data_IF_161946775247
#
_entry.id   IF_161946775247
#
_cell.length_a   1.000
_cell.length_b   1.000
_cell.length_c   1.000
_cell.angle_alpha   90.00
_cell.angle_beta   90.00
_cell.angle_gamma   90.00
#
_symmetry.space_group_name_H-M   'P 1'
#
loop_
_entity.id
_entity.type
_entity.pdbx_description
1 polymer ?
#
# COMPACT_ATOMS: atom_id res chain seq x y z
N UNK A 1 0.30 68.77 23.65
CA UNK A 1 -0.93 68.52 24.64
C UNK A 1 -0.37 66.77 23.55
N UNK A 2 0.03 66.05 24.12
CA UNK A 2 0.17 64.91 23.30
C UNK A 2 -1.03 63.73 23.74
N UNK A 3 -2.48 63.86 23.89
CA UNK A 3 -3.47 63.05 24.04
C UNK A 3 -3.19 61.51 23.62
N UNK A 4 -2.79 60.41 24.50
CA UNK A 4 -2.62 59.13 24.05
C UNK A 4 -4.03 58.46 23.93
N UNK A 5 -5.05 57.96 23.03
CA UNK A 5 -6.32 57.77 23.61
C UNK A 5 -6.20 56.13 23.21
N UNK A 6 -6.38 55.92 24.43
CA UNK A 6 -6.17 54.56 25.56
C UNK A 6 -7.45 53.53 24.75
N UNK A 7 -8.33 54.28 23.92
CA UNK A 7 -9.37 53.48 23.53
C UNK A 7 -9.08 52.23 22.10
N UNK A 8 -7.81 52.71 21.30
CA UNK A 8 -6.86 52.04 20.49
C UNK A 8 -6.34 51.16 20.79
N UNK A 9 -5.67 51.28 22.02
CA UNK A 9 -4.97 50.63 22.77
C UNK A 9 -5.72 49.44 23.25
N UNK A 10 -6.92 49.66 23.47
CA UNK A 10 -8.11 48.23 24.01
C UNK A 10 -8.85 47.87 22.62
N UNK A 11 -8.80 48.48 21.69
CA UNK A 11 -9.24 47.40 20.40
C UNK A 11 -8.27 47.19 19.92
N UNK A 12 -6.92 47.07 19.76
CA UNK A 12 -5.87 46.38 19.21
C UNK A 12 -5.19 45.32 20.14
N UNK A 13 -5.41 45.23 21.86
CA UNK A 13 -5.49 44.38 22.56
C UNK A 13 -6.69 43.23 22.31
N UNK A 14 -8.21 43.39 22.03
CA UNK A 14 -9.11 42.95 21.95
C UNK A 14 -8.94 41.98 20.44
N UNK A 15 -8.30 42.50 19.89
CA UNK A 15 -8.03 42.33 18.57
C UNK A 15 -6.99 40.81 18.82
N UNK A 16 -5.76 40.97 19.03
CA UNK A 16 -4.72 40.13 19.54
C UNK A 16 -5.42 38.98 20.16
N UNK A 17 -6.39 39.54 21.45
CA UNK A 17 -6.63 37.98 22.14
C UNK A 17 -7.71 37.57 21.17
N UNK A 18 -8.68 37.98 20.36
CA UNK A 18 -9.45 37.37 19.28
C UNK A 18 -8.38 36.59 18.32
N UNK A 19 -7.36 36.97 17.84
CA UNK A 19 -6.22 36.15 16.58
C UNK A 19 -5.88 34.86 17.48
N UNK A 20 -5.22 35.44 19.21
CA UNK A 20 -5.37 34.37 19.51
C UNK A 20 -5.56 33.15 19.92
N UNK A 21 -7.01 33.44 20.04
CA UNK A 21 -7.69 32.19 19.87
C UNK A 21 -7.79 31.23 19.12
N UNK A 22 -7.61 32.04 17.86
CA UNK A 22 -7.53 31.32 15.92
C UNK A 22 -6.42 30.58 15.92
N UNK A 23 -5.57 30.73 16.88
CA UNK A 23 -4.27 29.86 16.16
C UNK A 23 -4.05 28.47 16.36
N UNK A 24 -4.80 27.86 17.86
CA UNK A 24 -5.45 26.59 17.46
C UNK A 24 -6.03 25.84 16.18
N UNK A 25 -7.13 26.58 15.88
CA UNK A 25 -7.62 26.39 14.64
C UNK A 25 -7.38 26.43 13.37
N UNK A 26 -6.13 27.74 12.75
CA UNK A 26 -5.13 27.42 11.82
C UNK A 26 -4.10 26.13 11.81
N UNK A 27 -3.65 26.02 12.86
CA UNK A 27 -2.66 25.33 13.11
C UNK A 27 -3.26 23.51 12.81
N UNK A 28 -4.22 23.29 13.32
CA UNK A 28 -4.97 22.55 12.97
C UNK A 28 -5.44 22.04 11.55
N UNK A 29 -5.97 23.06 11.09
CA UNK A 29 -5.86 23.15 9.50
C UNK A 29 -5.07 22.85 8.87
N UNK A 30 -3.67 23.97 9.25
CA UNK A 30 -2.85 24.00 8.28
C UNK A 30 -1.98 22.15 8.79
N UNK A 31 -2.03 21.36 9.69
CA UNK A 31 -1.44 20.44 9.95
C UNK A 31 -2.18 18.97 9.36
N UNK A 32 -3.41 19.48 9.16
CA UNK A 32 -3.76 18.49 8.66
C UNK A 32 -4.12 18.55 6.63
N UNK A 33 -4.11 19.74 6.47
CA UNK A 33 -4.16 19.96 4.78
C UNK A 33 -2.37 19.26 4.13
N UNK A 34 -1.66 19.73 4.97
CA UNK A 34 -0.08 19.59 4.96
C UNK A 34 -0.02 17.96 4.85
N UNK A 35 -0.42 17.40 5.53
CA UNK A 35 -0.73 15.75 5.73
C UNK A 35 -1.49 15.11 4.32
N UNK A 36 -2.53 16.33 3.82
CA UNK A 36 -3.16 16.10 2.67
C UNK A 36 -2.55 16.01 1.51
N UNK A 37 -1.46 16.76 1.13
CA UNK A 37 -0.40 17.22 0.09
C UNK A 37 0.61 16.73 0.37
N UNK A 38 0.68 15.92 1.40
CA UNK A 38 2.20 14.79 1.74
C UNK A 38 1.36 13.41 0.68
N UNK A 39 0.00 13.22 1.39
CA UNK A 39 -0.36 11.65 0.86
C UNK A 39 -0.70 11.80 -0.86
N UNK A 40 -0.84 12.67 -1.18
CA UNK A 40 -0.62 13.16 -2.70
C UNK A 40 0.16 12.77 -3.34
N UNK A 41 1.45 13.89 -2.73
CA UNK A 41 2.71 13.86 -3.28
C UNK A 41 3.05 12.04 -3.07
N UNK A 42 2.96 11.34 -2.35
CA UNK A 42 3.11 9.81 -2.01
C UNK A 42 2.52 9.34 -2.98
N UNK A 43 1.25 9.58 -3.39
CA UNK A 43 0.97 8.75 -4.61
C UNK A 43 1.09 8.99 -5.73
N UNK A 44 1.77 9.97 -6.16
CA UNK A 44 2.38 10.58 -7.33
C UNK A 44 3.70 9.31 -7.49
N UNK A 45 4.50 10.10 -6.21
CA UNK A 45 5.22 8.39 -5.81
C UNK A 45 5.11 7.25 -6.53
N UNK A 46 4.37 6.88 -5.50
CA UNK A 46 4.00 5.23 -6.35
C UNK A 46 3.77 5.04 -7.40
N UNK A 47 3.14 6.37 -8.10
CA UNK A 47 2.93 5.88 -9.77
C UNK A 47 4.33 5.71 -10.28
N UNK A 48 5.21 6.70 -10.10
CA UNK A 48 6.76 6.42 -10.32
C UNK A 48 7.12 5.35 -10.13
N UNK A 49 7.19 4.98 -9.10
CA UNK A 49 8.64 3.88 -8.05
C UNK A 49 7.65 2.68 -8.52
N UNK A 50 5.95 2.52 -8.92
CA UNK A 50 5.68 0.68 -9.17
C UNK A 50 5.42 0.86 -10.18
N UNK A 51 5.48 -0.60 -11.15
CA UNK A 51 5.20 -0.92 -12.51
C UNK A 51 3.79 -0.82 -12.01
N UNK A 52 2.81 -0.43 -12.87
CA UNK A 52 1.07 -0.02 -12.90
C UNK A 52 0.55 -0.58 -11.47
N UNK A 53 0.87 0.28 -10.40
CA UNK A 53 -0.22 0.16 -9.09
C UNK A 53 -1.22 0.24 -9.36
N UNK A 54 -2.19 -0.60 -8.60
CA UNK A 54 -3.88 -0.56 -8.34
C UNK A 54 -4.25 0.31 -7.92
N UNK A 55 -5.04 0.57 -8.19
CA UNK A 55 -5.86 1.77 -7.26
C UNK A 55 -5.97 1.49 -6.00
N UNK A 56 -5.92 0.22 -5.55
CA UNK A 56 -6.22 -0.33 -3.63
C UNK A 56 -5.05 0.00 -3.33
N UNK A 57 -3.86 -0.20 -3.85
CA UNK A 57 -2.16 0.13 -3.19
C UNK A 57 -2.15 2.19 -3.61
N UNK A 58 -3.02 2.45 -4.33
CA UNK A 58 -2.95 3.98 -4.76
C UNK A 58 -3.72 4.87 -3.80
N UNK A 59 -4.24 3.94 -2.83
CA UNK A 59 -5.14 4.51 -1.80
C UNK A 59 -5.01 4.01 -0.28
N UNK A 60 -3.80 3.01 -0.26
CA UNK A 60 -3.52 2.79 1.00
C UNK A 60 -2.60 3.46 2.28
N UNK A 61 -2.96 5.01 1.97
CA UNK A 61 -2.45 6.08 3.03
C UNK A 61 -3.67 6.97 3.14
N UNK A 62 -3.55 6.58 4.56
CA UNK A 62 -4.90 7.89 5.70
C UNK A 62 -4.17 8.91 5.88
N UNK A 63 -4.79 9.87 6.50
CA UNK A 63 -4.93 11.05 7.37
C UNK A 63 -5.79 10.91 8.21
N UNK A 64 -5.19 10.86 9.65
CA UNK A 64 -5.92 11.11 10.77
C UNK A 64 -5.52 12.59 10.96
N UNK A 65 -6.89 13.61 11.03
CA UNK A 65 -6.83 15.20 10.80
C UNK A 65 -6.63 15.55 12.45
N UNK A 66 -5.87 16.64 12.28
CA UNK A 66 -5.90 17.44 13.75
C UNK A 66 -6.65 18.14 13.86
N UNK A 67 -6.77 18.50 15.56
CA UNK A 67 -8.40 19.32 15.85
C UNK A 67 -7.66 20.22 16.63
N UNK A 68 -8.56 21.13 17.09
CA UNK A 68 -7.89 22.40 17.91
C UNK A 68 -7.51 22.09 19.48
N UNK A 69 -7.96 20.87 19.75
CA UNK A 69 -7.74 20.18 21.32
C UNK A 69 -6.18 19.50 21.12
N UNK A 70 -6.23 18.82 19.97
CA UNK A 70 -5.27 17.71 19.45
C UNK A 70 -4.60 18.26 17.96
N UNK A 71 -3.63 19.59 18.34
CA UNK A 71 -2.70 19.45 17.81
C UNK A 71 -1.54 18.67 16.93
N UNK A 72 -2.42 17.19 16.49
CA UNK A 72 -1.32 16.12 15.61
C UNK A 72 -2.00 15.69 14.24
N UNK A 73 -1.55 15.47 13.54
CA UNK A 73 -2.13 15.05 12.10
C UNK A 73 -1.08 13.82 11.74
N UNK A 74 -1.52 12.85 11.54
CA UNK A 74 -0.75 11.82 10.94
C UNK A 74 -1.08 11.21 9.24
N UNK A 75 -0.18 11.29 9.16
CA UNK A 75 -0.04 10.46 7.77
C UNK A 75 0.20 8.66 8.09
N UNK A 76 -0.46 8.16 7.67
CA UNK A 76 -0.04 6.58 8.11
C UNK A 76 -0.89 5.71 6.83
N UNK A 77 0.01 4.59 6.62
CA UNK A 77 -0.62 3.05 6.12
C UNK A 77 -2.12 2.83 6.58
N UNK A 78 -3.12 2.47 6.25
CA UNK A 78 -4.41 2.21 6.20
C UNK A 78 -4.59 0.71 7.15
N UNK A 79 -4.78 0.93 8.13
CA UNK A 79 -5.15 -0.58 8.70
C UNK A 79 -6.66 -1.51 8.47
N UNK A 80 -6.08 -3.08 7.77
CA UNK A 80 -7.41 -3.59 6.50
C UNK A 80 -8.43 -3.79 7.51
N UNK A 81 -9.39 -3.37 7.90
CA UNK A 81 -10.59 -3.79 7.89
C UNK A 81 -11.28 -4.98 7.12
N UNK A 82 -10.76 -5.94 7.73
CA UNK A 82 -11.73 -7.14 6.62
C UNK A 82 -10.47 -7.58 5.53
N UNK A 83 -9.22 -6.84 4.75
CA UNK A 83 -8.42 -6.57 4.20
C UNK A 83 -7.11 -6.86 4.49
N UNK A 84 -6.42 -6.82 4.04
CA UNK A 84 -4.80 -7.06 3.53
C UNK A 84 -4.20 -5.83 4.40
N UNK A 85 -3.73 -5.62 5.27
CA UNK A 85 -3.28 -3.86 5.88
C UNK A 85 -2.34 -3.86 5.12
N UNK A 86 -1.73 -2.31 4.47
CA UNK A 86 -1.16 -1.66 3.69
C UNK A 86 -0.02 -2.07 4.05
N UNK A 87 0.66 -1.71 5.01
CA UNK A 87 2.12 -2.18 5.59
C UNK A 87 2.30 -3.31 4.95
N UNK A 88 1.68 -4.84 5.27
CA UNK A 88 2.15 -5.61 4.60
C UNK A 88 2.63 -5.97 3.55
N UNK A 89 2.61 -5.02 2.28
CA UNK A 89 2.58 -4.93 1.24
C UNK A 89 3.80 -3.67 0.77
N UNK A 90 3.84 -2.80 1.03
CA UNK A 90 4.21 -1.56 1.12
C UNK A 90 5.44 -1.53 2.19
N UNK A 91 5.31 -2.25 2.98
CA UNK A 91 6.22 -2.15 4.50
C UNK A 91 7.74 -2.48 3.74
N UNK A 92 7.69 -3.47 3.12
CA UNK A 92 8.96 -4.19 1.96
C UNK A 92 9.36 -3.53 1.15
N UNK A 93 8.61 -2.34 0.69
CA UNK A 93 9.17 -1.60 -0.26
C UNK A 93 9.72 -0.28 0.24
N UNK A 94 9.07 0.16 1.44
CA UNK A 94 10.36 1.12 2.51
C UNK A 94 11.03 0.65 2.85
N UNK A 95 11.15 -0.38 3.26
CA UNK A 95 12.11 -0.78 4.32
C UNK A 95 13.43 -1.66 3.50
N UNK A 96 13.14 -2.46 2.74
CA UNK A 96 13.52 -3.61 1.74
C UNK A 96 13.43 -4.54 2.54
N UNK A 97 14.40 -5.65 2.47
CA UNK A 97 15.18 -6.98 3.29
C UNK A 97 14.27 -8.07 2.61
N UNK A 98 13.98 -9.46 3.13
CA UNK A 98 13.73 -10.46 2.88
C UNK A 98 12.34 -10.45 2.75
N UNK A 99 12.00 -11.17 1.32
CA UNK A 99 10.54 -11.34 1.23
C UNK A 99 9.86 -12.48 2.33
N UNK A 100 8.70 -11.84 2.41
CA UNK A 100 8.08 -12.82 3.28
C UNK A 100 6.86 -14.29 2.18
N UNK A 101 7.40 -15.77 2.82
CA UNK A 101 6.30 -16.29 1.94
C UNK A 101 5.06 -15.92 1.62
N UNK A 102 4.62 -16.12 0.25
CA UNK A 102 3.42 -16.12 0.01
C UNK A 102 2.00 -17.36 0.95
N UNK A 103 0.73 -17.04 1.32
CA UNK A 103 0.13 -17.92 1.44
C UNK A 103 0.02 -19.49 0.92
N UNK A 104 -0.04 -19.03 -0.59
CA UNK A 104 -0.07 -20.46 -1.42
C UNK A 104 1.11 -21.14 -1.11
N UNK A 105 2.44 -20.08 -1.02
CA UNK A 105 3.87 -20.84 -0.97
C UNK A 105 3.46 -21.17 0.37
N UNK A 106 3.28 -21.06 1.30
CA UNK A 106 2.95 -21.86 2.29
C UNK A 106 2.39 -23.33 2.91
N UNK A 107 1.39 -22.76 2.05
CA UNK A 107 0.49 -24.16 1.24
C UNK A 107 1.66 -25.56 0.58
N UNK A 108 2.14 -25.13 -0.35
CA UNK A 108 2.79 -25.81 -1.21
C UNK A 108 4.04 -26.07 -0.52
N UNK A 109 4.81 -25.35 0.74
CA UNK A 109 5.88 -26.01 1.66
C UNK A 109 5.74 -26.70 2.48
N UNK A 110 4.41 -26.87 3.06
CA UNK A 110 3.33 -27.95 3.81
C UNK A 110 3.38 -29.53 3.53
N UNK A 111 2.92 -29.35 2.26
CA UNK A 111 2.88 -30.23 0.79
C UNK A 111 4.54 -31.03 0.32
N UNK A 112 5.50 -30.28 1.07
CA UNK A 112 7.01 -30.29 0.61
C UNK A 112 7.29 -30.45 -0.38
N UNK A 113 6.26 -29.46 -1.67
CA UNK A 113 6.84 -29.20 -3.21
C UNK A 113 7.79 -28.00 -3.05
N UNK A 114 7.37 -27.25 -2.43
CA UNK A 114 8.36 -25.95 -2.43
C UNK A 114 9.02 -26.23 -1.28
N UNK A 115 10.45 -25.65 -1.30
CA UNK A 115 11.59 -25.85 -0.12
C UNK A 115 11.16 -24.69 0.56
N UNK A 116 11.61 -24.46 2.09
CA UNK A 116 11.57 -23.56 2.81
C UNK A 116 12.62 -22.02 2.05
N UNK A 117 13.78 -21.87 1.60
CA UNK A 117 14.73 -21.53 0.82
C UNK A 117 13.96 -21.13 -0.51
N UNK A 118 13.25 -21.54 -0.66
CA UNK A 118 12.72 -21.54 -1.93
C UNK A 118 11.17 -20.65 -2.17
N UNK A 119 11.10 -19.78 -3.22
CA UNK A 119 9.55 -18.60 -3.40
C UNK A 119 9.85 -18.87 -4.89
N UNK A 120 7.91 -18.54 -5.36
CA UNK A 120 7.26 -18.73 -6.58
C UNK A 120 7.69 -17.19 -7.32
N UNK A 121 8.08 -17.51 -8.65
CA UNK A 121 7.95 -16.35 -9.13
C UNK A 121 6.87 -16.53 -10.75
N UNK A 122 5.93 -15.97 -10.89
CA UNK A 122 5.49 -15.96 -12.67
C UNK A 122 6.31 -16.46 -13.60
N UNK A 123 5.87 -17.76 -14.33
CA UNK A 123 6.30 -18.20 -15.59
C UNK A 123 5.74 -17.70 -16.85
N UNK A 124 6.28 -17.79 -18.29
CA UNK A 124 5.80 -17.43 -19.20
C UNK A 124 3.72 -17.87 -19.12
N UNK A 125 3.57 -18.97 -18.29
CA UNK A 125 2.00 -19.18 -18.87
C UNK A 125 1.37 -19.22 -17.66
N UNK A 126 1.44 -18.42 -16.46
CA UNK A 126 1.35 -17.70 -15.56
C UNK A 126 -0.13 -16.70 -16.31
N UNK A 127 -1.12 -16.90 -15.79
CA UNK A 127 -2.19 -16.06 -15.99
C UNK A 127 -2.22 -14.26 -14.88
N UNK A 128 -1.66 -13.57 -15.68
CA UNK A 128 -1.99 -11.85 -14.79
C UNK A 128 -2.47 -11.21 -14.96
N UNK A 129 -3.03 -10.40 -14.06
CA UNK A 129 -3.92 -8.91 -14.48
C UNK A 129 -3.23 -8.16 -15.05
N UNK A 130 -4.03 -7.40 -15.70
CA UNK A 130 -3.26 -5.81 -15.88
C UNK A 130 -2.18 -5.03 -15.24
N UNK A 131 -2.25 -5.30 -13.72
CA UNK A 131 -1.01 -4.94 -12.46
C UNK A 131 -0.28 -5.78 -12.64
N UNK A 132 -0.01 -7.00 -13.48
CA UNK A 132 0.93 -8.00 -13.73
C UNK A 132 0.98 -9.36 -11.83
N UNK A 133 -0.24 -9.02 -11.30
CA UNK A 133 -0.20 -9.84 -10.67
C UNK A 133 -1.04 -11.24 -11.12
N UNK A 134 -0.38 -13.00 -10.30
CA UNK A 134 -1.25 -13.50 -10.56
C UNK A 134 -2.61 -13.97 -10.43
N UNK A 135 -3.43 -14.63 -11.18
CA UNK A 135 -4.90 -15.15 -11.00
C UNK A 135 -5.06 -15.36 -10.28
N UNK A 136 -5.89 -15.37 -9.17
CA UNK A 136 -5.94 -15.95 -7.73
C UNK A 136 -6.96 -17.41 -8.37
N UNK A 137 -8.04 -17.50 -9.13
CA UNK A 137 -8.30 -18.91 -9.70
C UNK A 137 -7.19 -19.74 -10.53
N UNK A 138 -6.54 -18.58 -11.32
CA UNK A 138 -4.74 -20.16 -11.21
C UNK A 138 -4.27 -20.67 -10.39
N UNK A 139 -4.12 -19.73 -9.09
CA UNK A 139 -3.24 -20.34 -7.98
C UNK A 139 -4.15 -21.29 -7.37
N UNK A 140 -5.81 -21.24 -7.13
CA UNK A 140 -6.52 -22.37 -6.56
C UNK A 140 -6.82 -23.19 -7.21
N UNK A 141 -6.65 -23.26 -8.64
CA UNK A 141 -6.14 -24.56 -9.58
C UNK A 141 -5.10 -25.11 -9.36
N UNK A 142 -4.21 -24.76 -9.22
CA UNK A 142 -2.59 -25.23 -8.95
C UNK A 142 -2.51 -25.93 -7.99
N UNK A 143 -3.14 -25.41 -6.33
CA UNK A 143 -3.00 -26.09 -5.30
C UNK A 143 -4.07 -27.49 -4.73
N UNK A 144 -5.05 -27.13 -5.52
CA UNK A 144 -6.07 -27.91 -5.61
C UNK A 144 -5.63 -29.61 -6.50
N UNK A 145 -5.02 -28.75 -7.73
CA UNK A 145 -4.34 -30.32 -8.93
C UNK A 145 -3.52 -30.74 -7.82
N UNK A 146 -2.59 -30.12 -7.23
CA UNK A 146 -1.40 -30.72 -6.30
C UNK A 146 -1.67 -31.35 -5.11
N UNK A 147 -2.95 -31.06 -4.87
CA UNK A 147 -3.42 -31.53 -3.26
C UNK A 147 -2.65 -30.94 -2.41
N UNK A 148 -1.99 -29.73 -2.36
CA UNK A 148 -2.10 -28.67 -1.26
C UNK A 148 -3.25 -27.22 -1.26
N UNK A 149 -4.77 -27.36 -1.62
CA UNK A 149 -5.62 -26.73 -1.14
C UNK A 149 -5.11 -26.99 0.42
N UNK A 150 -5.75 -25.42 1.10
CA UNK A 150 -6.64 -25.66 2.66
C UNK A 150 -7.41 -26.49 3.16
N UNK A 151 -8.57 -27.07 2.16
CA UNK A 151 -9.70 -27.71 2.31
C UNK A 151 -9.30 -28.95 1.24
N UNK A 152 -9.49 -29.85 2.21
CA UNK A 152 -8.80 -31.52 1.80
C UNK A 152 -10.08 -31.72 0.33
N UNK A 153 -11.42 -31.13 0.35
CA UNK A 153 -12.42 -31.53 -0.17
C UNK A 153 -12.18 -31.25 -1.26
N UNK A 154 -11.18 -29.64 -1.63
CA UNK A 154 -10.94 -29.09 -2.73
C UNK A 154 -9.94 -29.64 -3.43
N UNK A 155 -9.18 -30.61 -3.04
CA UNK A 155 -8.12 -31.28 -3.43
C UNK A 155 -8.64 -32.18 -4.66
N UNK A 156 -8.44 -31.93 -5.78
CA UNK A 156 -9.06 -32.52 -6.77
C UNK A 156 -8.07 -33.80 -7.75
N UNK A 157 -6.97 -34.33 -6.36
CA UNK A 157 -5.88 -35.52 -6.69
C UNK A 157 -7.07 -36.75 -6.84
N UNK A 158 -8.16 -36.83 -7.06
CA UNK A 158 -8.91 -38.06 -7.65
C UNK A 158 -8.45 -38.64 -9.48
N UNK A 159 -7.91 -39.93 -9.16
CA UNK A 159 -7.65 -40.71 -10.36
C UNK A 159 -8.64 -40.02 -11.45
N UNK A 160 -8.30 -39.89 -12.48
CA UNK A 160 -9.92 -39.82 -13.50
C UNK A 160 -10.22 -41.03 -13.44
N UNK A 161 -11.20 -41.30 -13.42
CA UNK A 161 -12.47 -42.22 -13.81
C UNK A 161 -12.70 -41.78 -15.21
N UNK A 162 -12.24 -42.66 -15.50
CA UNK A 162 -12.37 -42.87 -17.72
C UNK A 162 -13.35 -42.05 -18.12
N UNK A 163 -13.55 -40.49 -18.21
CA UNK A 163 -14.64 -39.55 -18.54
C UNK A 163 -13.89 -39.14 -19.61
N UNK A 164 -14.11 -38.98 -20.63
CA UNK A 164 -13.00 -38.19 -21.94
C UNK A 164 -13.44 -36.91 -21.95
N UNK A 165 -13.90 -36.22 -21.17
CA UNK A 165 -14.52 -34.94 -21.34
C UNK A 165 -13.98 -33.55 -20.53
N UNK A 166 -13.10 -34.08 -19.50
CA UNK A 166 -12.54 -32.96 -18.73
C UNK A 166 -11.20 -32.92 -19.25
N UNK A 167 -11.17 -31.84 -19.79
CA UNK A 167 -9.35 -31.39 -19.53
C UNK A 167 -8.98 -30.89 -18.26
N UNK A 168 -8.52 -31.91 -17.54
CA UNK A 168 -7.70 -31.96 -16.31
C UNK A 168 -6.51 -31.02 -16.84
N UNK A 169 -6.65 -30.17 -16.09
CA UNK A 169 -5.26 -28.87 -16.70
C UNK A 169 -4.21 -29.70 -15.58
N UNK A 170 -3.25 -30.82 -16.25
CA UNK A 170 -1.91 -31.58 -15.45
C UNK A 170 -1.60 -30.58 -15.12
N UNK A 171 -1.71 -30.28 -13.70
CA UNK A 171 -0.64 -29.20 -12.90
C UNK A 171 0.81 -30.42 -12.78
N UNK A 172 1.94 -30.03 -13.11
CA UNK A 172 2.73 -31.05 -12.37
C UNK A 172 4.12 -30.16 -12.10
N UNK A 173 4.66 -30.74 -11.20
CA UNK A 173 5.99 -30.24 -10.22
C UNK A 173 7.12 -30.84 -11.45
N UNK A 174 8.23 -30.36 -11.57
CA UNK A 174 9.29 -30.31 -12.48
C UNK A 174 10.62 -29.98 -11.40
N UNK A 175 11.30 -30.93 -11.43
CA UNK A 175 12.83 -31.03 -10.86
C UNK A 175 13.93 -31.40 -11.24
N UNK A 176 15.04 -30.77 -11.03
CA UNK A 176 16.50 -31.47 -11.30
C UNK A 176 16.47 -31.63 -13.55
N UNK A 177 15.93 -31.18 -14.16
CA UNK A 177 16.38 -31.34 -15.55
C UNK A 177 16.91 -29.71 -16.12
N UNK A 178 17.34 -30.00 -17.08
CA UNK A 178 17.64 -28.83 -17.89
C UNK A 178 16.53 -27.52 -17.93
N UNK A 179 15.20 -27.96 -17.42
CA UNK A 179 14.35 -26.74 -17.37
C UNK A 179 13.95 -26.36 -16.00
N UNK A 180 13.96 -24.59 -15.63
CA UNK A 180 14.09 -24.58 -14.55
C UNK A 180 13.28 -25.01 -13.29
N UNK A 181 13.46 -25.53 -12.34
CA UNK A 181 12.56 -26.03 -10.93
C UNK A 181 11.49 -24.84 -11.03
N UNK A 182 10.11 -25.63 -11.24
CA UNK A 182 8.92 -25.65 -10.81
C UNK A 182 7.67 -26.11 -11.11
N UNK A 183 6.51 -25.15 -11.41
CA UNK A 183 5.07 -26.00 -11.39
C UNK A 183 4.67 -25.39 -12.52
N UNK A 184 4.71 -26.56 -13.84
CA UNK A 184 4.18 -26.90 -15.18
C UNK A 184 3.10 -27.21 -15.56
N UNK A 185 2.70 -26.58 -16.63
CA UNK A 185 0.82 -26.85 -17.11
C UNK A 185 1.21 -27.91 -18.49
N UNK A 186 1.05 -29.19 -18.38
CA UNK A 186 0.97 -29.78 -19.83
C UNK A 186 0.19 -29.55 -20.57
N UNK A 187 0.42 -29.27 -22.12
CA UNK A 187 -0.48 -28.74 -22.62
C UNK A 187 -0.08 -29.41 -24.21
N UNK A 188 -0.65 -30.86 -24.18
CA UNK A 188 -0.13 -31.66 -25.06
C UNK A 188 0.55 -31.95 -25.15
N UNK A 189 1.94 -32.06 -25.80
CA UNK A 189 3.31 -32.73 -25.35
C UNK A 189 4.17 -31.65 -24.78
N UNK A 190 3.40 -30.55 -24.76
CA UNK A 190 4.40 -29.26 -24.55
C UNK A 190 4.41 -29.07 -22.87
N UNK A 191 5.66 -28.75 -22.22
CA UNK A 191 5.66 -28.35 -20.37
C UNK A 191 5.54 -26.63 -20.68
N UNK A 192 4.42 -26.14 -20.25
CA UNK A 192 4.81 -24.72 -20.22
C UNK A 192 4.84 -24.21 -18.29
N UNK A 193 5.86 -22.96 -18.22
CA UNK A 193 5.50 -23.43 -16.99
C UNK A 193 4.80 -22.09 -16.80
N UNK A 194 4.38 -22.52 -15.51
CA UNK A 194 3.58 -21.30 -14.92
C UNK A 194 4.36 -20.71 -13.16
N UNK A 195 4.60 -21.42 -12.40
CA UNK A 195 5.56 -20.56 -11.19
C UNK A 195 6.89 -21.77 -11.40
N UNK A 196 7.77 -20.43 -11.32
CA UNK A 196 9.10 -21.04 -11.44
C UNK A 196 9.48 -20.64 -9.97
N UNK A 197 10.71 -22.04 -9.34
CA UNK A 197 11.09 -21.81 -7.92
C UNK A 197 12.54 -21.21 -8.18
N UNK A 198 12.34 -20.13 -7.31
CA UNK A 198 13.54 -19.47 -6.95
C UNK A 198 14.25 -19.08 -5.71
N UNK A 199 15.90 -19.06 -5.39
CA UNK A 199 16.07 -18.92 -4.40
C UNK A 199 16.44 -17.07 -3.68
N UNK A 200 16.10 -17.05 -2.38
CA UNK A 200 16.92 -16.07 -1.99
C UNK A 200 16.10 -14.76 -2.59
N UNK A 201 14.89 -14.77 -2.65
CA UNK A 201 14.11 -13.30 -2.38
C UNK A 201 13.93 -12.48 -1.63
N UNK A 202 14.90 -11.03 -2.00
CA UNK A 202 14.88 -9.87 -1.12
C UNK A 202 14.38 -8.65 -1.92
N UNK A 203 13.46 -7.91 -1.26
CA UNK A 203 13.03 -6.75 -1.61
C UNK A 203 14.04 -5.42 -1.50
N UNK A 204 13.68 -4.76 -2.53
CA UNK A 204 14.62 -3.58 -2.65
C UNK A 204 14.19 -2.36 -1.76
N UNK A 205 14.69 -1.08 -1.69
CA UNK A 205 13.92 -0.44 -1.22
C UNK A 205 13.73 0.81 -2.08
N UNK A 206 12.41 0.68 -2.82
CA UNK A 206 11.84 1.40 -3.87
C UNK A 206 10.88 2.93 -3.53
N UNK A 207 10.42 2.31 -2.40
CA UNK A 207 9.03 3.59 -1.87
C UNK A 207 9.90 4.64 -0.75
N UNK A 208 10.49 5.83 -0.96
CA UNK A 208 11.41 6.73 -0.10
C UNK A 208 9.93 7.28 0.72
N UNK A 209 9.30 6.57 1.47
CA UNK A 209 7.70 7.40 1.96
C UNK A 209 8.50 8.80 3.50
N UNK A 210 9.35 8.06 3.94
CA UNK A 210 10.03 8.66 5.02
C UNK A 210 10.68 10.54 4.84
N UNK A 211 11.99 10.07 3.74
CA UNK A 211 12.10 11.19 2.87
C UNK A 211 11.04 11.97 1.89
N UNK A 212 10.24 11.33 1.39
CA UNK A 212 9.45 12.31 0.95
C UNK A 212 8.60 13.25 1.74
N UNK A 213 8.44 12.47 3.09
CA UNK A 213 7.01 13.05 3.88
C UNK A 213 7.76 14.33 4.06
N UNK A 214 9.50 14.27 4.80
CA UNK A 214 10.41 14.79 5.59
C UNK A 214 10.22 16.49 5.18
N UNK A 215 10.41 16.14 3.23
CA UNK A 215 10.98 17.34 2.18
C UNK A 215 9.22 18.15 1.76
N UNK A 216 8.22 17.24 1.93
CA UNK A 216 6.67 17.96 1.38
C UNK A 216 5.95 18.49 2.63
N UNK A 217 6.31 17.95 4.08
CA UNK A 217 5.21 18.24 5.14
C UNK A 217 5.56 19.55 5.96
N UNK A 218 7.02 20.00 5.88
CA UNK A 218 7.35 21.60 6.40
C UNK A 218 6.59 22.64 5.04
N UNK A 219 7.11 22.14 4.06
CA UNK A 219 6.26 23.66 2.89
C UNK A 219 5.03 23.29 3.33
N UNK A 220 4.17 22.31 2.93
CA UNK A 220 2.68 22.35 2.69
C UNK A 220 2.31 23.10 4.23
N UNK A 221 2.89 22.87 5.23
CA UNK A 221 2.83 23.21 6.42
C UNK A 221 2.66 24.57 6.49
N UNK A 222 3.97 25.65 5.71
CA UNK A 222 4.04 26.78 5.88
C UNK A 222 3.17 27.57 4.98
N UNK A 223 3.03 26.80 4.17
CA UNK A 223 1.94 27.61 2.72
C UNK A 223 0.41 27.11 3.53
N UNK A 224 -0.32 26.08 4.09
CA UNK A 224 -1.27 26.10 4.60
C UNK A 224 -1.66 27.02 5.88
N UNK A 225 -0.57 27.22 6.79
CA UNK A 225 -0.67 28.12 8.19
C UNK A 225 -0.59 29.61 7.45
N UNK A 226 -0.14 29.69 6.68
CA UNK A 226 -0.43 31.45 5.90
C UNK A 226 -1.83 31.38 5.28
N UNK A 227 -2.45 30.41 4.37
CA UNK A 227 -3.46 31.09 3.98
C UNK A 227 -4.17 30.96 4.68
N UNK A 228 -4.39 29.75 6.21
CA UNK A 228 -5.24 29.48 6.78
C UNK A 228 -5.41 30.75 7.72
N UNK A 229 -4.24 31.32 8.09
CA UNK A 229 -3.74 32.75 8.92
C UNK A 229 -4.51 33.71 7.95
N UNK A 230 -4.64 34.37 6.94
CA UNK A 230 -5.11 35.24 6.06
C UNK A 230 -6.45 34.92 6.27
N UNK A 231 -6.88 33.68 5.83
CA UNK A 231 -8.53 33.63 5.79
C UNK A 231 -9.48 33.26 7.06
N UNK A 232 -8.56 33.16 8.10
CA UNK A 232 -9.71 33.13 8.97
C UNK A 232 -9.36 33.67 10.45
N UNK A 233 -8.20 34.70 10.59
CA UNK A 233 -7.60 35.98 11.07
C UNK A 233 -7.92 37.12 10.42
N UNK A 234 -6.62 37.50 9.55
CA UNK A 234 -6.55 38.73 8.98
C UNK A 234 -8.04 39.45 8.41
N UNK A 235 -8.82 38.35 7.51
CA UNK A 235 -10.08 38.77 6.66
C UNK A 235 -11.36 38.61 8.10
N UNK A 236 -11.30 38.42 9.00
CA UNK A 236 -12.84 37.89 10.12
C UNK A 236 -11.96 39.18 10.69
N UNK A 237 -10.97 39.70 11.13
CA UNK A 237 -10.71 40.96 11.64
C UNK A 237 -10.88 42.70 10.67
N UNK A 238 -10.87 42.40 9.67
CA UNK A 238 -11.04 43.26 8.83
C UNK A 238 -12.54 43.20 8.02
N UNK A 239 -13.44 42.57 8.39
CA UNK A 239 -14.83 42.35 8.31
C UNK A 239 -15.44 42.93 9.69
N UNK A 240 -15.34 42.86 10.28
CA UNK A 240 -15.52 43.43 11.80
C UNK A 240 -15.63 44.52 12.07
N UNK A 241 -14.35 45.30 12.02
CA UNK A 241 -13.66 46.48 11.51
C UNK A 241 -14.26 47.47 11.00
#
# INVERSE_FOLDING_TARGET
>A
MLLLDAGEFGLKAEAVGKAARQVPFVTAFALTNAMKDAREAERDTMRSVFDRPTNFTLNALQVRPATKRDLRAELGFKEGFGSIPAWKYLGPQVAGGPRKAKRFELALRAKGILRSSEYCVPGRGAQLDGSGNMNRGQIVRILSALGAASDAAQNTVRRPKRSTRRRNLDYFVLRGTKAPDGIYLREGRAAVPILIFVRGMSYQKRFPYYEKAKTVIPLAFRKHFRAGWERFVVNDVRRKA
#
